data_IF_148789267567
#
_entry.id   IF_148789267567
#
_cell.length_a   1.000
_cell.length_b   1.000
_cell.length_c   1.000
_cell.angle_alpha   90.00
_cell.angle_beta   90.00
_cell.angle_gamma   90.00
#
_symmetry.space_group_name_H-M   'P 1'
#
loop_
_entity.id
_entity.type
_entity.pdbx_description
1 polymer ?
#
# COMPACT_ATOMS: atom_id res chain seq x y z
N UNK A 1 45.13 -3.67 -5.47
CA UNK A 1 44.07 -4.96 -4.88
C UNK A 1 42.92 -4.78 -5.38
N UNK A 2 42.35 -5.25 -6.21
CA UNK A 2 41.23 -5.37 -6.84
C UNK A 2 40.02 -6.35 -5.84
N UNK A 3 39.40 -5.59 -5.48
CA UNK A 3 37.89 -5.89 -5.45
C UNK A 3 36.77 -6.39 -6.29
N UNK A 4 36.54 -7.35 -6.41
CA UNK A 4 35.30 -8.08 -7.37
C UNK A 4 34.36 -7.78 -6.33
N UNK A 5 33.15 -6.88 -6.83
CA UNK A 5 31.96 -7.22 -6.62
C UNK A 5 31.34 -8.38 -7.50
N UNK A 6 31.21 -9.22 -6.98
CA UNK A 6 30.09 -10.65 -7.55
C UNK A 6 28.46 -9.94 -6.95
N UNK A 7 27.84 -9.65 -7.74
CA UNK A 7 26.52 -9.08 -8.36
C UNK A 7 25.88 -10.72 -8.61
N UNK A 8 25.27 -11.19 -7.39
CA UNK A 8 24.55 -12.67 -8.08
C UNK A 8 23.16 -12.41 -8.29
N UNK A 9 22.31 -12.69 -9.17
CA UNK A 9 21.23 -12.61 -9.82
C UNK A 9 20.64 -13.76 -9.49
N UNK A 10 19.80 -13.64 -9.02
CA UNK A 10 19.20 -15.23 -9.05
C UNK A 10 17.58 -15.22 -8.64
N UNK A 11 17.14 -15.69 -9.19
CA UNK A 11 15.45 -16.00 -9.13
C UNK A 11 14.33 -16.19 -8.46
N UNK A 12 13.25 -15.01 -8.96
CA UNK A 12 11.62 -15.17 -8.51
C UNK A 12 11.49 -16.80 -7.67
N UNK A 13 11.12 -16.59 -6.43
CA UNK A 13 10.00 -17.03 -5.63
C UNK A 13 8.85 -16.41 -5.45
N UNK A 14 7.68 -16.47 -5.43
CA UNK A 14 6.78 -16.40 -5.36
C UNK A 14 6.70 -16.83 -3.28
N UNK A 15 6.59 -16.02 -2.62
CA UNK A 15 6.24 -16.20 -1.42
C UNK A 15 6.72 -15.41 -0.08
N UNK A 16 5.74 -15.11 0.69
CA UNK A 16 6.26 -14.36 1.73
C UNK A 16 7.40 -13.30 2.00
N UNK A 17 7.16 -11.56 1.64
CA UNK A 17 8.34 -10.96 2.45
C UNK A 17 8.76 -11.32 3.87
N UNK A 18 9.69 -11.74 3.74
CA UNK A 18 11.27 -11.83 4.90
C UNK A 18 11.47 -10.16 4.66
N UNK A 19 10.83 -9.57 6.06
CA UNK A 19 11.49 -8.20 6.33
C UNK A 19 12.85 -8.90 7.05
N UNK A 20 13.77 -8.39 6.62
CA UNK A 20 15.31 -8.48 6.93
C UNK A 20 15.28 -7.68 8.44
N UNK A 21 15.01 -8.56 9.50
CA UNK A 21 14.68 -7.89 10.85
C UNK A 21 16.47 -7.40 10.56
N UNK A 22 16.58 -5.86 10.93
CA UNK A 22 18.07 -5.20 11.88
C UNK A 22 18.64 -5.86 13.09
N UNK A 23 19.67 -6.68 13.11
CA UNK A 23 19.99 -7.03 14.47
C UNK A 23 21.17 -5.90 14.58
N UNK A 24 20.88 -5.57 15.89
CA UNK A 24 21.75 -4.87 16.96
C UNK A 24 22.37 -5.15 17.78
N UNK A 25 24.01 -5.32 17.56
CA UNK A 25 25.05 -6.02 18.49
C UNK A 25 25.59 -4.94 19.14
N UNK A 26 25.99 -5.49 20.92
CA UNK A 26 27.03 -4.74 20.97
C UNK A 26 28.06 -5.58 21.23
N UNK A 27 29.42 -5.19 20.39
CA UNK A 27 30.84 -6.15 20.74
C UNK A 27 31.40 -5.87 22.05
N UNK A 28 32.74 -6.12 22.43
CA UNK A 28 33.09 -6.45 23.77
C UNK A 28 33.88 -5.01 24.12
N UNK A 29 33.55 -4.40 22.87
CA UNK A 29 34.34 -2.71 23.56
C UNK A 29 33.32 -1.76 23.39
N UNK A 30 32.12 -1.99 23.89
CA UNK A 30 30.69 -1.55 23.79
C UNK A 30 30.55 -1.07 22.55
N UNK A 31 30.67 -1.52 21.22
CA UNK A 31 30.77 -0.74 20.10
C UNK A 31 29.17 -1.23 19.71
N UNK A 32 28.34 -0.51 19.04
CA UNK A 32 26.65 -0.91 17.95
C UNK A 32 26.97 -1.03 16.95
N UNK A 33 27.08 -2.15 16.36
CA UNK A 33 27.13 -2.70 14.86
C UNK A 33 25.44 -3.24 14.83
N UNK A 34 25.20 -2.96 13.59
CA UNK A 34 23.90 -3.12 13.12
C UNK A 34 24.37 -4.02 11.77
N UNK A 35 23.33 -5.39 11.63
CA UNK A 35 23.77 -6.31 11.06
C UNK A 35 22.46 -6.75 10.28
N UNK A 36 22.18 -6.97 8.80
CA UNK A 36 21.71 -7.54 8.32
C UNK A 36 21.38 -9.56 8.11
N UNK A 37 22.32 -9.58 8.48
CA UNK A 37 22.73 -10.94 8.20
C UNK A 37 23.04 -11.87 9.82
N UNK A 38 22.73 -13.11 9.66
CA UNK A 38 23.29 -13.86 11.01
C UNK A 38 24.55 -14.76 10.57
N UNK A 39 25.59 -14.27 11.19
CA UNK A 39 26.76 -15.18 11.38
C UNK A 39 26.90 -15.85 11.85
N UNK A 40 27.27 -17.17 11.43
CA UNK A 40 27.61 -18.67 11.84
C UNK A 40 28.27 -18.57 13.04
N UNK A 41 29.45 -17.94 13.34
CA UNK A 41 29.74 -17.81 14.32
C UNK A 41 29.96 -17.25 15.77
N UNK A 42 28.62 -16.51 15.51
CA UNK A 42 28.08 -15.61 16.80
C UNK A 42 27.02 -16.32 17.86
N UNK A 43 26.61 -17.56 17.41
CA UNK A 43 25.64 -18.12 18.18
C UNK A 43 26.69 -18.77 19.64
N UNK A 44 27.38 -18.67 20.00
CA UNK A 44 28.38 -19.08 21.42
C UNK A 44 27.83 -18.13 22.48
N UNK A 45 28.08 -17.12 22.52
CA UNK A 45 27.79 -16.14 23.49
C UNK A 45 28.02 -14.53 23.07
N UNK A 46 26.40 -14.68 23.37
CA UNK A 46 25.76 -13.12 23.48
C UNK A 46 24.47 -13.41 23.12
N UNK A 47 23.70 -12.18 24.38
CA UNK A 47 22.53 -12.03 24.27
C UNK A 47 22.10 -11.22 23.03
N UNK A 48 21.28 -12.24 22.27
CA UNK A 48 21.07 -12.00 20.82
C UNK A 48 19.40 -11.31 21.21
N UNK A 49 18.84 -10.28 21.60
CA UNK A 49 18.27 -9.82 21.50
C UNK A 49 16.77 -9.31 20.58
N UNK A 50 16.60 -10.46 19.72
CA UNK A 50 15.57 -9.93 18.26
C UNK A 50 14.33 -9.09 19.20
N UNK A 51 14.59 -7.79 18.72
CA UNK A 51 12.97 -6.82 18.70
C UNK A 51 12.61 -7.06 16.95
N UNK A 52 11.61 -7.87 17.58
CA UNK A 52 10.21 -8.17 16.35
C UNK A 52 10.55 -6.36 15.38
N UNK A 53 10.36 -6.36 14.20
CA UNK A 53 10.34 -5.18 13.04
C UNK A 53 9.16 -4.73 14.23
N UNK A 54 8.82 -3.59 14.55
CA UNK A 54 7.96 -2.95 15.06
C UNK A 54 7.33 -2.51 13.20
N UNK A 55 6.38 -3.58 13.90
CA UNK A 55 5.12 -2.58 13.01
C UNK A 55 4.19 -1.54 13.56
N UNK A 56 5.59 -0.62 13.29
CA UNK A 56 5.04 1.07 13.52
C UNK A 56 4.18 1.55 12.09
N UNK A 57 2.83 1.38 12.45
CA UNK A 57 1.99 2.45 11.64
C UNK A 57 2.48 4.35 11.94
N UNK A 58 4.43 4.22 12.11
CA UNK A 58 4.68 5.55 12.81
C UNK A 58 5.62 5.68 11.46
N UNK A 59 4.74 6.89 11.13
CA UNK A 59 5.83 7.94 10.13
C UNK A 59 7.13 7.88 10.68
N UNK A 60 8.31 7.41 9.00
CA UNK A 60 9.31 7.46 9.95
C UNK A 60 9.66 8.91 9.99
N UNK A 61 10.47 9.40 11.05
CA UNK A 61 10.50 11.16 11.89
C UNK A 61 10.91 11.78 10.29
N UNK A 62 12.27 11.21 9.44
CA UNK A 62 12.66 12.46 8.77
C UNK A 62 11.60 13.03 7.43
N UNK A 63 10.32 11.80 7.45
CA UNK A 63 9.55 12.53 6.52
C UNK A 63 8.22 13.42 7.18
N UNK A 64 8.15 13.44 8.60
CA UNK A 64 7.20 13.79 9.38
C UNK A 64 7.17 15.11 9.31
N UNK A 65 8.24 15.64 9.32
CA UNK A 65 8.32 17.16 9.31
C UNK A 65 8.22 17.93 8.18
N UNK A 66 8.89 17.14 6.75
CA UNK A 66 8.60 17.34 5.95
C UNK A 66 7.41 17.60 5.13
N UNK A 67 6.72 16.21 5.32
CA UNK A 67 5.21 16.40 5.13
C UNK A 67 4.37 17.77 5.79
N UNK A 68 4.28 17.68 7.04
CA UNK A 68 4.38 18.70 7.97
C UNK A 68 4.00 20.07 7.20
N UNK A 69 5.17 20.83 6.71
CA UNK A 69 6.07 21.41 6.16
C UNK A 69 5.03 21.58 4.75
N UNK A 70 5.04 20.47 3.57
CA UNK A 70 4.52 20.71 2.29
C UNK A 70 3.09 20.86 2.69
N UNK A 71 2.43 20.04 4.00
CA UNK A 71 0.49 20.30 3.65
C UNK A 71 0.14 21.40 4.24
N UNK A 72 1.09 22.32 5.33
CA UNK A 72 1.18 23.90 5.57
C UNK A 72 0.98 24.56 4.06
N UNK A 73 1.84 24.53 3.36
CA UNK A 73 2.61 25.53 1.92
C UNK A 73 1.29 25.09 1.13
N UNK A 74 1.09 23.81 1.04
CA UNK A 74 0.11 23.31 0.07
C UNK A 74 -1.46 23.30 0.34
N UNK A 75 -1.59 24.30 1.65
CA UNK A 75 -3.05 23.61 2.00
C UNK A 75 -3.85 22.18 1.56
N UNK A 76 -3.05 21.35 2.09
CA UNK A 76 -3.62 19.77 2.00
C UNK A 76 -3.89 18.95 3.24
N UNK A 77 -4.54 18.82 3.58
CA UNK A 77 -4.81 17.61 4.88
C UNK A 77 -3.71 16.83 4.66
N UNK A 78 -3.48 16.58 6.36
CA UNK A 78 -1.98 16.00 6.25
C UNK A 78 -2.25 14.64 6.04
N UNK A 79 -3.40 14.11 6.94
CA UNK A 79 -3.88 12.58 7.21
C UNK A 79 -3.83 12.10 5.55
N UNK A 80 -4.41 13.00 3.98
CA UNK A 80 -4.57 12.64 3.48
C UNK A 80 -2.99 12.00 2.52
N UNK A 81 -2.23 12.88 2.63
CA UNK A 81 -0.95 12.74 2.21
C UNK A 81 0.00 11.99 2.69
N UNK A 82 -0.58 11.79 4.01
CA UNK A 82 0.51 10.69 4.77
C UNK A 82 -0.37 9.13 4.31
N UNK A 83 -1.79 9.03 4.37
CA UNK A 83 -2.21 8.05 3.70
C UNK A 83 -2.18 7.35 2.26
N UNK A 84 -1.55 8.54 1.42
CA UNK A 84 -1.12 8.31 0.06
C UNK A 84 0.18 7.73 0.13
N UNK A 85 0.85 8.24 0.54
CA UNK A 85 2.32 7.94 0.70
C UNK A 85 2.44 6.14 1.34
N UNK A 86 1.60 6.27 2.84
CA UNK A 86 1.65 4.88 3.38
C UNK A 86 1.15 3.76 1.97
N UNK A 87 0.12 4.27 1.14
CA UNK A 87 -0.74 3.32 0.47
C UNK A 87 0.06 3.16 -0.79
N UNK A 88 0.91 4.03 -1.42
CA UNK A 88 1.84 4.02 -2.49
C UNK A 88 2.95 2.96 -2.47
N UNK A 89 3.76 3.57 -0.86
CA UNK A 89 5.35 2.34 -1.16
C UNK A 89 5.64 2.22 0.42
N UNK A 90 4.71 2.64 1.58
CA UNK A 90 4.96 2.59 3.21
C UNK A 90 5.80 3.32 3.32
N UNK A 91 5.92 4.50 2.67
CA UNK A 91 7.18 5.58 3.36
C UNK A 91 8.60 5.16 2.69
N UNK A 92 8.57 4.04 1.36
CA UNK A 92 9.91 3.40 0.91
C UNK A 92 10.39 4.78 -0.22
N UNK A 93 11.45 5.26 -0.03
CA UNK A 93 12.32 6.31 -0.90
C UNK A 93 12.72 4.93 -2.20
N UNK A 94 12.71 3.72 -2.09
CA UNK A 94 13.51 3.07 -3.15
C UNK A 94 12.50 1.87 -3.55
N UNK A 95 10.98 2.82 -3.25
CA UNK A 95 10.18 1.35 -3.94
C UNK A 95 9.90 1.62 -5.61
N UNK A 96 9.69 0.93 -6.25
CA UNK A 96 9.54 1.00 -7.77
C UNK A 96 8.63 -0.17 -8.07
N UNK A 97 7.50 0.49 -8.84
CA UNK A 97 6.50 -0.76 -9.06
C UNK A 97 6.49 -1.35 -10.56
N UNK A 98 5.80 -2.52 -10.65
CA UNK A 98 6.55 -2.92 -12.24
C UNK A 98 5.74 -1.82 -12.93
N UNK A 99 4.84 -1.01 -12.77
CA UNK A 99 4.59 -0.13 -13.79
C UNK A 99 5.66 1.32 -13.85
N UNK A 100 6.98 1.26 -13.35
CA UNK A 100 7.98 2.61 -13.19
C UNK A 100 7.80 3.19 -12.61
N UNK A 101 6.69 3.49 -11.60
CA UNK A 101 6.39 4.20 -10.40
C UNK A 101 7.42 4.02 -9.44
N UNK A 102 8.25 5.55 -9.33
CA UNK A 102 9.26 5.34 -8.18
C UNK A 102 9.16 6.46 -6.58
N UNK A 103 9.47 5.44 -5.53
CA UNK A 103 9.68 6.52 -4.72
C UNK A 103 8.60 6.76 -3.65
N UNK A 104 8.58 7.42 -2.64
CA UNK A 104 7.69 7.12 -1.31
C UNK A 104 6.30 7.83 -2.28
N UNK A 105 6.28 8.68 -3.04
CA UNK A 105 4.71 9.15 -3.62
C UNK A 105 4.26 8.42 -4.90
N UNK A 106 4.98 7.18 -4.97
CA UNK A 106 4.95 6.48 -6.61
C UNK A 106 4.89 7.41 -7.79
N UNK A 107 5.62 7.77 -8.01
CA UNK A 107 5.39 8.94 -9.45
C UNK A 107 6.76 7.85 -10.29
N UNK A 108 5.32 8.66 -11.55
CA UNK A 108 5.43 8.23 -12.84
C UNK A 108 6.58 9.37 -13.17
N UNK A 109 7.51 8.88 -14.12
CA UNK A 109 8.45 9.26 -15.23
C UNK A 109 8.10 10.87 -15.30
N UNK A 110 6.66 10.61 -16.02
CA UNK A 110 7.01 12.26 -16.42
C UNK A 110 6.04 13.00 -15.69
N UNK A 111 5.03 12.61 -14.88
CA UNK A 111 4.46 13.51 -13.21
C UNK A 111 6.03 13.94 -12.81
N UNK A 112 6.62 13.08 -12.80
CA UNK A 112 8.27 13.67 -11.78
C UNK A 112 8.64 14.73 -12.35
N UNK A 113 8.94 14.74 -13.91
CA UNK A 113 9.27 15.56 -15.34
C UNK A 113 8.77 17.08 -15.01
N UNK A 114 7.33 17.30 -15.00
CA UNK A 114 6.65 17.60 -15.25
C UNK A 114 6.61 18.97 -13.58
N UNK A 115 6.85 18.23 -12.68
CA UNK A 115 7.57 18.77 -11.16
C UNK A 115 8.85 18.75 -10.93
N UNK A 116 9.76 18.63 -11.87
CA UNK A 116 11.10 19.30 -12.14
C UNK A 116 11.79 18.29 -11.35
N UNK A 117 11.94 17.19 -10.87
CA UNK A 117 11.85 15.64 -10.07
C UNK A 117 13.39 15.07 -11.43
N UNK A 118 14.30 15.22 -10.99
CA UNK A 118 15.32 14.28 -11.38
C UNK A 118 15.66 13.17 -11.32
N UNK A 119 15.98 13.02 -10.20
CA UNK A 119 15.74 12.11 -9.20
C UNK A 119 14.67 11.57 -8.31
N UNK A 120 13.76 10.72 -9.04
CA UNK A 120 12.46 9.76 -8.27
C UNK A 120 13.36 9.37 -6.98
N UNK A 121 14.02 8.89 -6.29
CA UNK A 121 14.87 7.98 -5.64
C UNK A 121 14.72 9.57 -4.29
N UNK A 122 15.15 10.91 -4.46
CA UNK A 122 15.17 11.57 -3.50
C UNK A 122 13.83 11.55 -3.20
N UNK A 123 14.12 11.24 -1.83
CA UNK A 123 12.88 11.36 -0.98
C UNK A 123 12.25 12.36 -0.80
N UNK A 124 12.69 13.77 -0.65
CA UNK A 124 12.18 15.00 -0.50
C UNK A 124 12.04 15.80 -2.02
N UNK A 125 12.70 15.32 -3.10
CA UNK A 125 11.85 16.18 -4.04
C UNK A 125 11.12 15.35 -4.48
N UNK A 126 10.31 13.51 -4.34
CA UNK A 126 9.47 12.85 -4.48
C UNK A 126 8.21 13.30 -3.89
N UNK A 127 8.93 13.26 -2.42
CA UNK A 127 7.72 13.86 -1.81
C UNK A 127 6.55 15.28 -2.34
N UNK A 128 8.06 15.89 -2.34
CA UNK A 128 6.96 17.76 -3.06
C UNK A 128 6.30 17.44 -4.09
N UNK A 129 7.17 16.93 -5.03
CA UNK A 129 6.03 16.59 -6.46
C UNK A 129 5.09 16.08 -6.31
N UNK A 130 5.25 14.85 -5.32
CA UNK A 130 3.99 13.90 -5.00
C UNK A 130 2.89 15.03 -4.32
N UNK A 131 3.10 15.81 -3.39
CA UNK A 131 2.26 16.56 -2.82
C UNK A 131 1.79 17.49 -3.94
N UNK A 132 2.90 18.43 -4.38
CA UNK A 132 2.17 19.29 -5.61
C UNK A 132 1.16 18.52 -6.58
N UNK A 133 1.15 17.78 -7.09
CA UNK A 133 0.84 16.34 -8.03
C UNK A 133 -0.78 16.32 -7.32
N UNK A 134 -0.51 15.47 -6.02
CA UNK A 134 -2.14 15.21 -5.45
C UNK A 134 -2.72 16.93 -5.17
N UNK A 135 -2.24 17.88 -4.67
CA UNK A 135 -2.84 18.92 -4.17
C UNK A 135 -3.23 19.58 -5.68
N UNK A 136 -2.81 19.57 -6.55
CA UNK A 136 -2.94 20.03 -8.42
C UNK A 136 -4.60 18.70 -8.33
N UNK A 137 -4.64 17.46 -8.65
CA UNK A 137 -5.86 16.60 -8.58
C UNK A 137 -6.73 17.45 -7.46
N UNK A 138 -6.23 17.76 -6.64
CA UNK A 138 -7.81 17.78 -4.97
C UNK A 138 -8.52 18.86 -5.43
N UNK A 139 -8.03 20.13 -6.63
CA UNK A 139 -8.15 20.98 -6.75
C UNK A 139 -9.08 21.15 -8.02
N UNK A 140 -8.60 19.88 -8.67
CA UNK A 140 -9.28 20.19 -10.43
C UNK A 140 -10.77 19.19 -9.69
N UNK A 141 -10.41 18.46 -8.48
CA UNK A 141 -11.53 17.76 -8.25
C UNK A 141 -12.71 18.27 -7.44
N UNK A 142 -12.72 19.53 -6.81
CA UNK A 142 -13.12 20.75 -6.17
C UNK A 142 -13.02 19.97 -4.72
N UNK A 143 -12.11 19.03 -4.37
CA UNK A 143 -11.91 18.49 -2.88
C UNK A 143 -12.53 17.28 -2.80
N UNK A 144 -13.23 16.85 -3.71
CA UNK A 144 -13.65 15.34 -4.05
C UNK A 144 -12.81 13.99 -3.81
N UNK A 145 -12.81 13.92 -2.34
CA UNK A 145 -11.42 12.73 -2.59
C UNK A 145 -11.25 11.27 -3.31
N UNK A 146 -12.25 10.80 -3.31
CA UNK A 146 -12.50 9.49 -3.95
C UNK A 146 -12.12 9.64 -5.49
N UNK A 147 -12.34 10.72 -6.32
CA UNK A 147 -11.81 11.04 -7.49
C UNK A 147 -10.31 11.66 -7.68
N UNK A 148 -10.06 12.42 -6.35
CA UNK A 148 -8.87 12.80 -6.96
C UNK A 148 -7.95 11.79 -6.29
N UNK A 149 -8.04 10.63 -5.48
CA UNK A 149 -7.43 9.34 -5.57
C UNK A 149 -7.48 8.56 -6.81
N UNK A 150 -8.47 8.70 -7.31
CA UNK A 150 -8.78 7.67 -8.66
C UNK A 150 -7.91 8.54 -9.68
N UNK A 151 -7.93 9.88 -10.30
CA UNK A 151 -7.08 10.28 -10.43
C UNK A 151 -5.37 10.32 -10.55
N UNK A 152 -5.50 10.00 -9.17
CA UNK A 152 -3.60 10.02 -8.88
C UNK A 152 -3.59 8.74 -8.98
N UNK A 153 -4.39 7.66 -8.92
CA UNK A 153 -3.87 6.17 -9.18
C UNK A 153 -3.65 5.60 -10.79
N UNK A 154 -5.19 5.96 -11.40
CA UNK A 154 -5.23 5.41 -12.63
C UNK A 154 -5.18 7.18 -13.92
N UNK A 155 -5.14 7.71 -13.63
CA UNK A 155 -4.70 8.97 -14.24
C UNK A 155 -6.08 9.90 -14.93
N UNK A 156 -5.78 10.71 -15.23
CA UNK A 156 -6.84 11.96 -15.17
C UNK A 156 -7.65 11.58 -16.05
N UNK A 157 -7.03 10.74 -17.09
CA UNK A 157 -7.98 10.39 -18.47
C UNK A 157 -8.54 9.45 -18.43
N UNK A 158 -8.28 8.04 -17.08
CA UNK A 158 -9.67 7.33 -16.83
C UNK A 158 -10.79 7.93 -16.21
N UNK A 159 -10.36 9.00 -15.11
CA UNK A 159 -11.70 9.79 -14.54
C UNK A 159 -12.41 10.73 -15.73
N UNK A 160 -11.81 11.33 -16.60
CA UNK A 160 -12.89 11.55 -17.34
C UNK A 160 -13.53 10.90 -18.33
N UNK A 161 -12.90 9.68 -19.10
CA UNK A 161 -13.51 8.49 -19.93
C UNK A 161 -14.48 8.30 -19.19
N UNK A 162 -14.38 7.80 -17.88
CA UNK A 162 -15.71 7.20 -17.48
C UNK A 162 -16.57 8.19 -16.35
N UNK A 163 -16.04 9.08 -16.68
CA UNK A 163 -16.93 10.83 -15.88
C UNK A 163 -17.31 10.18 -14.46
N UNK A 164 -16.35 9.92 -13.91
CA UNK A 164 -16.17 9.36 -11.95
C UNK A 164 -14.87 8.80 -11.88
N UNK A 165 -14.96 7.58 -11.43
CA UNK A 165 -14.15 6.46 -10.88
C UNK A 165 -14.34 5.68 -11.66
N UNK A 166 -12.87 5.01 -12.06
CA UNK A 166 -13.16 4.32 -13.07
C UNK A 166 -13.44 2.90 -12.63
N UNK A 167 -13.97 1.72 -13.66
CA UNK A 167 -14.03 0.34 -13.06
C UNK A 167 -13.31 -0.19 -12.83
N UNK A 168 -11.97 0.29 -12.31
CA UNK A 168 -10.58 -0.65 -12.61
C UNK A 168 -10.70 -1.49 -11.01
N UNK A 169 -10.55 -2.58 -11.00
CA UNK A 169 -10.38 -3.05 -9.20
C UNK A 169 -9.21 -2.77 -8.40
N UNK A 170 -8.09 -2.47 -9.46
CA UNK A 170 -7.17 -1.95 -8.37
C UNK A 170 -7.40 -0.55 -8.40
N UNK A 171 -8.09 0.53 -8.75
CA UNK A 171 -8.11 1.87 -8.54
C UNK A 171 -9.21 1.93 -7.23
N UNK A 172 -10.12 1.14 -7.12
CA UNK A 172 -11.17 0.64 -6.36
C UNK A 172 -10.75 0.46 -4.82
N UNK A 173 -9.67 -0.66 -4.65
CA UNK A 173 -8.98 -1.20 -4.28
C UNK A 173 -8.04 0.10 -3.53
N UNK A 174 -7.39 0.31 -4.34
CA UNK A 174 -6.65 1.77 -3.77
C UNK A 174 -7.34 2.97 -2.94
N UNK A 175 -8.72 3.39 -3.45
CA UNK A 175 -9.51 4.51 -2.95
C UNK A 175 -9.86 3.71 -1.85
N UNK A 176 -10.25 2.72 -1.28
CA UNK A 176 -10.63 1.80 -0.40
C UNK A 176 -9.52 1.98 0.83
N UNK A 177 -8.28 1.87 0.20
CA UNK A 177 -7.44 1.58 1.72
C UNK A 177 -6.62 2.78 2.02
N UNK A 178 -7.02 3.73 0.86
CA UNK A 178 -6.45 5.18 1.33
C UNK A 178 -7.42 5.36 2.28
N UNK A 179 -8.62 5.67 1.88
CA UNK A 179 -9.78 6.29 2.85
C UNK A 179 -9.91 5.19 4.47
N UNK A 180 -9.28 3.94 4.56
CA UNK A 180 -8.86 3.55 5.52
C UNK A 180 -8.06 4.19 6.13
N UNK A 181 -6.91 4.45 5.72
CA UNK A 181 -5.80 4.98 6.41
C UNK A 181 -6.27 6.35 6.86
N UNK A 182 -6.84 7.37 6.33
CA UNK A 182 -7.94 8.11 6.96
C UNK A 182 -8.84 8.05 7.80
N UNK A 183 -8.83 6.85 8.24
CA UNK A 183 -9.99 6.53 8.76
C UNK A 183 -11.45 6.95 8.58
N UNK A 184 -11.85 7.08 7.89
CA UNK A 184 -12.78 7.56 6.87
C UNK A 184 -13.68 6.18 6.23
N UNK A 185 -13.28 4.77 6.93
CA UNK A 185 -13.66 3.37 6.13
C UNK A 185 -14.78 3.08 6.16
N UNK A 186 -15.61 3.95 6.96
CA UNK A 186 -17.63 3.99 6.98
C UNK A 186 -17.75 4.34 5.51
N UNK A 187 -17.45 5.84 4.74
CA UNK A 187 -18.22 6.39 3.64
C UNK A 187 -17.71 5.33 2.31
N UNK A 188 -16.95 4.33 2.47
CA UNK A 188 -16.85 3.31 1.24
C UNK A 188 -17.09 1.85 2.05
N UNK A 189 -17.57 1.82 2.88
CA UNK A 189 -18.49 0.46 3.24
C UNK A 189 -19.17 0.46 2.06
N UNK A 190 -18.91 -0.42 0.61
CA UNK A 190 -19.82 -1.01 0.60
C UNK A 190 -20.47 -1.70 0.92
N UNK A 191 -21.78 -1.71 0.68
CA UNK A 191 -22.86 -2.39 1.48
C UNK A 191 -22.46 -3.57 1.87
N UNK A 192 -22.13 -3.89 3.41
CA UNK A 192 -21.24 -5.10 3.80
C UNK A 192 -21.26 -6.25 2.76
N UNK A 193 -20.48 -6.91 2.67
CA UNK A 193 -20.39 -7.99 2.18
C UNK A 193 -21.51 -8.68 3.55
N UNK A 194 -22.71 -9.00 3.18
CA UNK A 194 -23.92 -9.61 3.33
C UNK A 194 -23.30 -10.84 3.14
N UNK A 195 -22.57 -11.67 3.97
CA UNK A 195 -22.08 -13.34 4.12
C UNK A 195 -23.66 -13.47 3.39
N UNK A 196 -23.68 -13.82 2.25
CA UNK A 196 -25.20 -14.41 1.04
C UNK A 196 -24.94 -15.56 2.03
N UNK A 197 -26.05 -15.65 2.74
CA UNK A 197 -26.03 -17.63 3.16
C UNK A 197 -26.62 -18.24 1.73
N UNK A 198 -25.72 -19.26 1.30
CA UNK A 198 -25.37 -20.05 0.04
C UNK A 198 -26.23 -21.30 0.36
N UNK A 199 -27.22 -21.16 0.22
CA UNK A 199 -28.36 -22.53 0.29
C UNK A 199 -28.27 -23.72 -0.44
N UNK A 200 -28.14 -25.16 -0.18
CA UNK A 200 -28.24 -25.90 -0.84
C UNK A 200 -29.40 -27.15 -0.41
N UNK A 201 -29.56 -27.46 -1.84
CA UNK A 201 -31.09 -28.32 -1.64
C UNK A 201 -31.40 -29.42 -2.59
N UNK A 202 -32.69 -30.20 -2.52
CA UNK A 202 -32.27 -31.24 -3.74
C UNK A 202 -34.06 -31.33 -3.60
N UNK A 203 -34.39 -31.20 -5.07
CA UNK A 203 -35.50 -30.72 -5.35
C UNK A 203 -36.44 -32.51 -5.55
N UNK A 204 -37.60 -32.39 -5.50
CA UNK A 204 -38.47 -33.65 -5.51
C UNK A 204 -37.99 -34.34 -6.38
N UNK A 205 -37.48 -34.01 -8.04
CA UNK A 205 -36.97 -34.67 -8.74
C UNK A 205 -35.82 -35.10 -8.73
N UNK A 206 -34.67 -34.81 -7.63
CA UNK A 206 -33.43 -35.58 -7.34
C UNK A 206 -32.46 -34.91 -8.08
N UNK A 207 -32.25 -33.50 -8.15
CA UNK A 207 -31.44 -32.42 -8.72
C UNK A 207 -31.21 -31.63 -7.56
N UNK A 208 -29.84 -31.37 -7.14
CA UNK A 208 -29.10 -30.88 -5.97
C UNK A 208 -29.34 -29.27 -7.30
N UNK A 209 -29.55 -28.05 -6.19
CA UNK A 209 -29.77 -26.55 -6.32
C UNK A 209 -29.15 -25.79 -5.52
N UNK A 210 -27.88 -25.14 -5.57
CA UNK A 210 -27.07 -24.13 -4.95
C UNK A 210 -27.64 -22.45 -5.35
N UNK A 211 -27.94 -21.76 -4.64
CA UNK A 211 -28.62 -20.95 -4.51
C UNK A 211 -28.51 -19.98 -3.42
N UNK A 212 -28.39 -18.18 -3.52
CA UNK A 212 -28.38 -17.42 -2.24
C UNK A 212 -29.14 -16.82 -2.37
N UNK A 213 -30.50 -17.62 -2.86
CA UNK A 213 -31.86 -16.98 -2.49
C UNK A 213 -32.98 -18.29 -2.24
N UNK A 214 -33.88 -18.14 -1.47
CA UNK A 214 -34.55 -19.67 -1.29
C UNK A 214 -36.06 -19.27 -1.80
N UNK A 215 -36.51 -20.25 -2.59
CA UNK A 215 -37.52 -19.89 -3.39
C UNK A 215 -38.96 -20.40 -2.09
N UNK A 216 -39.96 -19.73 -2.21
CA UNK A 216 -41.02 -20.12 -1.29
C UNK A 216 -41.44 -21.08 -0.99
N UNK A 217 -41.41 -22.21 -1.65
CA UNK A 217 -42.36 -23.32 -1.67
C UNK A 217 -40.94 -24.88 -1.64
N UNK A 218 -40.16 -24.40 -0.90
CA UNK A 218 -39.31 -25.93 -0.91
C UNK A 218 -40.10 -26.83 0.12
N UNK A 219 -40.08 -28.08 -0.16
CA UNK A 219 -40.32 -29.52 0.73
C UNK A 219 -39.02 -30.17 0.34
N UNK A 220 -38.30 -30.34 0.82
CA UNK A 220 -37.11 -31.03 1.08
C UNK A 220 -35.94 -30.87 2.44
N UNK A 221 -34.83 -31.38 2.76
CA UNK A 221 -33.76 -30.49 3.37
C UNK A 221 -33.09 -29.60 3.06
N UNK A 222 -32.64 -28.70 3.49
CA UNK A 222 -31.80 -27.28 3.42
C UNK A 222 -30.63 -27.45 3.95
N UNK A 223 -29.30 -27.51 3.18
CA UNK A 223 -28.16 -27.14 4.23
C UNK A 223 -27.50 -25.87 3.42
N UNK A 224 -27.20 -25.04 4.98
CA UNK A 224 -26.54 -24.08 4.52
C UNK A 224 -25.11 -24.27 4.89
N UNK A 225 -24.29 -23.56 3.58
CA UNK A 225 -22.86 -23.48 3.36
C UNK A 225 -22.26 -22.30 3.96
N UNK A 226 -21.60 -22.15 4.54
CA UNK A 226 -20.64 -20.74 5.13
C UNK A 226 -19.52 -20.86 4.25
#
# INVERSE_FOLDING_TARGET
MKHKITIFCGAWLIGSSLFAGLIVRQDKNGHVVLSNTLDRDTTRNGNITFLPPARSNAVPLPYKEKIQSLTQKHQLREDLVLAVAKAESSFNPFAVSPKGAVGIMQLMKDTARQYGVINRYNASENLEAGVKHLKYLYEKYKGNIPLTLAAYNAGEEAVSKYNGVPPYSETKQYIRRVMSLMGMSSMFSSPAHVKTKIYKYITPAGKTIITDTLPSNITGSIEIIN
#
